data_IF_945162229436
#
_entry.id   IF_945162229436
#
_cell.length_a   1.000
_cell.length_b   1.000
_cell.length_c   1.000
_cell.angle_alpha   90.00
_cell.angle_beta   90.00
_cell.angle_gamma   90.00
#
_symmetry.space_group_name_H-M   'P 1'
#
loop_
_entity.id
_entity.type
_entity.pdbx_description
1 polymer ?
#
# COMPACT_ATOMS: atom_id res chain seq x y z
N UNK A 1 -17.94 -3.15 18.24
CA UNK A 1 -18.30 -4.32 17.17
C UNK A 1 -16.66 -4.36 17.10
N UNK A 2 -15.88 -5.56 16.50
CA UNK A 2 -14.45 -6.08 16.53
C UNK A 2 -14.47 -5.22 14.97
N UNK A 3 -13.47 -4.16 15.23
CA UNK A 3 -12.85 -3.51 13.77
C UNK A 3 -12.38 -4.84 12.73
N UNK A 4 -13.03 -5.09 11.65
CA UNK A 4 -12.60 -6.28 10.51
C UNK A 4 -11.58 -5.71 10.25
N UNK A 5 -9.99 -6.53 9.68
CA UNK A 5 -9.21 -6.13 8.70
C UNK A 5 -9.33 -5.12 7.88
N UNK A 6 -10.34 -4.99 6.96
CA UNK A 6 -10.96 -4.42 6.18
C UNK A 6 -11.41 -2.83 6.61
N UNK A 7 -12.06 -3.12 7.36
CA UNK A 7 -12.44 -1.50 8.33
C UNK A 7 -10.93 -0.53 8.54
N UNK A 8 -9.90 -1.41 8.67
CA UNK A 8 -8.38 -0.66 9.43
C UNK A 8 -7.80 -0.60 8.22
N UNK A 9 -7.88 -1.24 6.84
CA UNK A 9 -7.53 -0.80 5.93
C UNK A 9 -7.98 0.79 4.92
N UNK A 10 -9.30 0.62 4.78
CA UNK A 10 -10.32 1.63 4.41
C UNK A 10 -9.46 3.25 5.12
N UNK A 11 -10.08 2.87 6.78
CA UNK A 11 -9.37 3.97 7.36
C UNK A 11 -8.05 4.46 7.26
N UNK A 12 -6.84 3.64 7.03
CA UNK A 12 -5.45 3.84 6.73
C UNK A 12 -5.82 4.18 5.23
N UNK A 13 -6.30 4.01 4.47
CA UNK A 13 -6.34 4.36 3.09
C UNK A 13 -7.36 6.04 3.09
N UNK A 14 -8.32 6.46 4.04
CA UNK A 14 -8.61 7.60 4.01
C UNK A 14 -7.95 8.75 4.23
N UNK A 15 -6.81 8.32 5.94
CA UNK A 15 -5.59 9.23 6.09
C UNK A 15 -4.90 9.21 5.22
N UNK A 16 -4.44 8.05 4.93
CA UNK A 16 -3.11 8.46 3.67
C UNK A 16 -4.08 9.44 2.87
N UNK A 17 -4.63 9.33 2.13
CA UNK A 17 -5.25 10.15 1.06
C UNK A 17 -5.63 11.73 1.30
N UNK A 18 -5.61 11.61 2.41
CA UNK A 18 -6.18 13.16 3.31
C UNK A 18 -4.71 13.85 3.46
N UNK A 19 -3.72 12.98 3.81
CA UNK A 19 -2.87 13.35 4.02
C UNK A 19 -1.38 13.68 2.85
N UNK A 20 -2.13 13.50 1.42
CA UNK A 20 -1.52 12.93 0.61
C UNK A 20 -1.48 14.58 -0.66
N UNK A 21 -3.16 14.59 -0.07
CA UNK A 21 -3.39 15.88 -0.67
C UNK A 21 -2.89 16.62 -0.23
N UNK A 22 -3.29 17.07 1.24
CA UNK A 22 -2.98 18.48 1.90
C UNK A 22 -1.80 18.40 1.78
N UNK A 23 -0.44 17.44 1.94
CA UNK A 23 0.63 18.00 1.47
C UNK A 23 1.15 18.21 0.30
N UNK A 24 0.47 17.33 -1.21
CA UNK A 24 1.05 17.70 -2.42
C UNK A 24 0.05 19.39 -2.55
N UNK A 25 -0.92 19.86 -2.10
CA UNK A 25 -1.38 20.89 -2.22
C UNK A 25 -0.85 22.28 -1.79
N UNK A 26 -0.71 21.67 -0.72
CA UNK A 26 0.75 23.02 0.09
C UNK A 26 1.74 23.08 -0.53
N UNK A 27 2.49 22.27 -0.87
CA UNK A 27 3.97 22.12 -1.34
C UNK A 27 4.06 22.58 -2.67
N UNK A 28 2.74 21.99 -3.58
CA UNK A 28 2.79 22.03 -4.93
C UNK A 28 2.34 23.86 -5.32
N UNK A 29 1.33 24.48 -4.27
CA UNK A 29 1.18 25.85 -3.78
C UNK A 29 2.44 26.62 -4.17
N UNK A 30 3.31 26.61 -2.36
CA UNK A 30 4.42 27.36 -2.28
C UNK A 30 5.52 27.20 -3.20
N UNK A 31 5.87 25.71 -3.57
CA UNK A 31 6.73 25.78 -5.18
C UNK A 31 6.03 26.58 -6.11
N UNK A 32 4.85 26.60 -6.62
CA UNK A 32 4.86 27.06 -7.77
C UNK A 32 4.39 28.74 -7.69
N UNK A 33 4.29 29.27 -6.88
CA UNK A 33 4.49 30.96 -6.13
C UNK A 33 5.80 31.28 -6.37
N UNK A 34 6.36 30.50 -5.55
CA UNK A 34 8.11 30.94 -5.84
C UNK A 34 8.89 30.72 -6.90
N UNK A 35 8.56 29.46 -7.92
CA UNK A 35 8.66 29.73 -9.34
C UNK A 35 8.26 30.49 -10.62
N UNK A 36 7.13 31.04 -10.02
CA UNK A 36 6.41 32.34 -10.89
C UNK A 36 6.93 33.35 -10.84
N UNK A 37 7.30 33.69 -9.50
CA UNK A 37 7.84 35.06 -8.80
C UNK A 37 9.27 35.30 -9.35
N UNK A 38 10.00 33.91 -9.61
CA UNK A 38 11.47 34.54 -9.46
C UNK A 38 11.86 33.96 -11.13
N UNK A 39 10.69 33.22 -12.55
CA UNK A 39 10.75 33.54 -13.62
C UNK A 39 10.05 34.83 -14.22
N UNK A 40 9.23 35.18 -13.38
CA UNK A 40 8.70 36.61 -13.99
C UNK A 40 9.66 37.57 -13.47
N UNK A 41 10.53 37.88 -12.91
CA UNK A 41 10.90 39.11 -12.28
C UNK A 41 12.07 38.75 -12.82
N UNK A 42 12.57 37.78 -13.41
CA UNK A 42 14.16 37.13 -13.77
C UNK A 42 13.92 38.08 -15.22
N UNK A 43 12.78 37.14 -16.19
CA UNK A 43 12.46 37.52 -17.56
C UNK A 43 12.26 39.60 -17.53
N UNK A 44 11.41 40.08 -16.40
CA UNK A 44 11.53 41.40 -16.58
C UNK A 44 12.60 42.30 -16.53
N UNK A 45 13.31 41.86 -15.13
CA UNK A 45 14.83 42.03 -15.48
C UNK A 45 16.22 41.76 -16.73
N UNK A 46 15.97 40.51 -16.98
CA UNK A 46 17.04 40.19 -18.21
C UNK A 46 16.40 41.27 -19.89
N UNK A 47 14.42 41.89 -19.66
CA UNK A 47 14.14 42.79 -20.54
C UNK A 47 14.95 44.01 -20.39
N UNK A 48 14.36 44.83 -18.35
CA UNK A 48 14.94 45.91 -18.39
C UNK A 48 16.28 46.15 -18.59
N UNK A 49 17.13 44.85 -18.30
CA UNK A 49 18.70 45.41 -18.33
C UNK A 49 19.24 45.59 -19.90
N UNK A 50 18.54 44.71 -20.83
CA UNK A 50 18.80 44.79 -21.94
C UNK A 50 18.57 46.14 -23.01
N UNK A 51 17.43 47.11 -22.10
CA UNK A 51 17.24 48.14 -22.74
C UNK A 51 17.90 49.36 -22.06
N UNK A 52 18.08 48.89 -20.30
CA UNK A 52 18.84 49.60 -20.00
C UNK A 52 20.44 49.69 -20.08
N UNK A 53 20.96 48.13 -20.65
CA UNK A 53 22.11 48.40 -20.86
C UNK A 53 22.91 49.29 -22.92
N UNK A 54 21.95 48.43 -23.07
CA UNK A 54 21.82 48.86 -25.11
C UNK A 54 21.82 49.98 -25.64
N UNK A 55 20.67 50.55 -24.99
CA UNK A 55 19.01 51.73 -25.87
C UNK A 55 19.36 52.78 -24.89
N UNK A 56 19.03 52.95 -23.31
CA UNK A 56 18.84 53.88 -22.85
C UNK A 56 20.26 55.26 -22.61
N UNK A 57 21.81 54.56 -22.69
CA UNK A 57 22.54 55.02 -22.47
C UNK A 57 22.79 56.33 -23.67
N UNK A 58 22.13 55.95 -24.66
CA UNK A 58 22.42 56.85 -25.68
C UNK A 58 21.34 58.08 -25.87
N UNK A 59 20.64 58.14 -24.74
CA UNK A 59 19.48 59.38 -24.69
C UNK A 59 20.52 60.00 -23.84
N UNK A 60 21.21 59.52 -22.96
CA UNK A 60 22.41 60.67 -22.07
C UNK A 60 23.39 61.11 -22.99
N UNK A 61 23.95 60.35 -23.90
CA UNK A 61 24.42 60.63 -24.90
C UNK A 61 23.99 61.66 -26.17
N UNK A 62 22.71 62.14 -25.79
CA UNK A 62 22.17 62.88 -27.10
C UNK A 62 22.53 62.29 -28.72
N UNK A 63 22.30 60.89 -28.44
CA UNK A 63 22.15 60.05 -30.10
C UNK A 63 21.14 60.15 -30.19
N UNK A 64 19.79 59.91 -29.28
CA UNK A 64 18.32 59.69 -29.38
C UNK A 64 17.43 60.51 -28.80
N UNK A 65 15.98 60.72 -29.04
CA UNK A 65 15.75 61.76 -28.75
C UNK A 65 14.50 61.11 -27.71
N UNK A 66 14.17 61.91 -26.85
CA UNK A 66 12.66 61.53 -25.48
C UNK A 66 11.54 61.03 -26.41
N UNK A 67 11.58 60.97 -27.45
CA UNK A 67 10.85 60.56 -28.37
C UNK A 67 10.68 58.77 -29.00
N UNK A 68 12.14 58.63 -29.24
CA UNK A 68 12.78 57.22 -29.19
C UNK A 68 12.73 56.71 -28.20
N UNK A 69 12.84 57.09 -27.00
CA UNK A 69 12.81 56.30 -25.77
C UNK A 69 11.10 56.09 -25.42
N UNK A 70 10.39 56.72 -25.86
CA UNK A 70 8.85 56.33 -25.51
C UNK A 70 8.37 55.44 -26.47
N UNK A 71 9.17 55.02 -27.86
CA UNK A 71 8.61 54.33 -28.81
C UNK A 71 9.27 52.89 -28.50
N UNK A 72 10.66 53.11 -27.56
CA UNK A 72 11.31 51.53 -27.04
C UNK A 72 10.15 51.12 -25.79
N UNK A 73 9.87 52.24 -24.77
CA UNK A 73 9.78 51.50 -23.36
C UNK A 73 8.15 51.45 -23.77
N UNK A 74 7.34 51.73 -24.66
CA UNK A 74 6.20 51.52 -25.38
C UNK A 74 6.23 49.71 -25.40
N UNK A 75 6.83 50.21 -26.34
CA UNK A 75 7.04 48.47 -27.51
C UNK A 75 7.37 46.86 -25.99
N UNK A 76 8.36 48.11 -25.22
CA UNK A 76 8.85 46.64 -24.18
C UNK A 76 7.51 46.62 -23.15
N UNK A 77 6.69 47.78 -22.63
CA UNK A 77 5.68 47.95 -22.18
C UNK A 77 4.19 46.92 -22.48
N UNK A 78 3.55 46.95 -23.88
CA UNK A 78 3.06 45.99 -24.07
C UNK A 78 3.94 44.71 -24.35
N UNK A 79 4.75 44.21 -24.68
CA UNK A 79 5.52 42.93 -24.57
C UNK A 79 5.25 42.41 -23.54
N UNK A 80 5.95 43.08 -22.08
CA UNK A 80 5.90 42.58 -21.06
C UNK A 80 4.52 42.80 -20.29
N UNK A 81 3.36 43.39 -20.78
CA UNK A 81 1.99 43.97 -20.05
C UNK A 81 2.47 43.85 -18.60
N UNK A 82 3.51 45.12 -18.87
CA UNK A 82 3.67 45.83 -17.23
C UNK A 82 3.59 47.67 -17.76
N UNK A 83 3.76 48.12 -16.49
CA UNK A 83 4.04 49.54 -16.56
C UNK A 83 5.56 50.05 -16.59
N UNK A 84 5.90 50.81 -16.97
CA UNK A 84 7.64 50.98 -17.17
C UNK A 84 7.51 52.68 -17.17
N UNK A 85 8.81 53.09 -16.06
CA UNK A 85 9.04 54.05 -15.76
C UNK A 85 10.38 54.24 -15.79
N UNK A 86 11.22 55.37 -16.56
CA UNK A 86 12.66 55.86 -16.71
C UNK A 86 12.87 56.58 -15.62
N UNK A 87 13.89 56.44 -14.55
CA UNK A 87 14.13 57.89 -13.84
C UNK A 87 15.40 58.04 -13.63
N UNK A 88 15.84 59.34 -13.16
CA UNK A 88 17.06 59.81 -12.92
C UNK A 88 17.40 59.41 -11.74
N UNK A 89 18.72 59.49 -11.33
CA UNK A 89 19.14 59.07 -10.26
C UNK A 89 18.64 59.53 -8.66
N UNK A 90 17.57 60.83 -8.77
CA UNK A 90 17.13 61.11 -8.09
C UNK A 90 15.82 60.58 -7.87
N UNK A 91 15.29 59.72 -8.40
CA UNK A 91 14.22 59.58 -9.08
C UNK A 91 12.83 60.65 -9.77
N UNK A 92 13.45 61.37 -10.54
CA UNK A 92 12.51 62.27 -11.33
C UNK A 92 12.42 61.83 -12.34
N UNK A 93 10.96 61.57 -12.88
CA UNK A 93 10.57 60.75 -14.20
C UNK A 93 10.66 61.21 -15.59
N UNK A 94 11.95 60.52 -16.13
CA UNK A 94 12.04 60.97 -17.58
C UNK A 94 11.27 60.68 -18.56
N UNK A 95 10.65 59.35 -18.32
CA UNK A 95 9.59 58.81 -19.17
C UNK A 95 8.98 57.40 -19.13
N UNK A 96 7.86 57.48 -18.95
CA UNK A 96 6.96 56.34 -18.67
C UNK A 96 6.13 55.87 -19.85
N UNK A 97 6.13 54.66 -19.80
CA UNK A 97 4.88 53.89 -20.95
C UNK A 97 3.94 52.98 -19.72
N UNK A 98 2.93 52.46 -20.19
CA UNK A 98 1.82 51.67 -19.53
C UNK A 98 1.02 51.00 -20.52
N UNK A 99 0.39 49.53 -19.55
CA UNK A 99 0.40 48.30 -20.55
C UNK A 99 -1.22 48.56 -19.62
N UNK A 100 -2.05 49.38 -19.63
CA UNK A 100 -3.41 49.44 -19.25
C UNK A 100 -3.45 50.60 -18.68
N UNK A 101 -5.06 50.91 -18.21
CA UNK A 101 -5.85 52.06 -18.24
C UNK A 101 -5.75 53.01 -16.89
N UNK A 102 -5.24 52.89 -15.78
CA UNK A 102 -5.16 52.79 -14.41
C UNK A 102 -3.53 53.21 -13.80
N UNK A 103 -2.55 53.80 -14.44
CA UNK A 103 -1.36 54.17 -13.39
C UNK A 103 -0.83 55.65 -13.33
N UNK A 104 -1.04 56.23 -12.45
CA UNK A 104 -0.55 57.56 -12.48
C UNK A 104 1.17 57.61 -12.58
N UNK A 105 1.82 57.55 -13.33
CA UNK A 105 3.20 57.83 -13.20
C UNK A 105 3.31 59.22 -12.39
N UNK A 106 4.18 59.45 -11.31
CA UNK A 106 4.47 60.60 -10.78
C UNK A 106 5.74 61.15 -11.40
N UNK A 107 5.51 62.65 -10.99
CA UNK A 107 6.70 63.56 -11.65
C UNK A 107 7.85 63.22 -11.02
N UNK A 108 8.01 62.74 -9.95
CA UNK A 108 8.95 62.07 -8.96
C UNK A 108 8.26 61.48 -8.08
N UNK A 109 9.90 59.76 -7.75
CA UNK A 109 9.48 59.11 -6.84
C UNK A 109 10.17 59.85 -5.36
N UNK A 110 9.11 59.81 -4.45
CA UNK A 110 9.45 60.15 -3.48
C UNK A 110 10.38 59.07 -2.73
N UNK A 111 11.66 59.42 -1.54
CA UNK A 111 12.63 58.93 -0.95
C UNK A 111 13.01 57.32 -1.68
N UNK A 112 13.13 57.66 -3.00
CA UNK A 112 13.58 56.93 -4.09
C UNK A 112 14.99 56.33 -3.45
N UNK A 113 15.02 54.78 -3.81
CA UNK A 113 16.31 54.36 -3.39
C UNK A 113 16.63 53.08 -4.16
N UNK A 114 17.68 53.01 -5.18
CA UNK A 114 17.85 51.62 -6.08
C UNK A 114 17.65 50.55 -5.62
N UNK A 115 18.76 50.58 -4.08
CA UNK A 115 18.72 49.53 -3.29
C UNK A 115 17.83 49.07 -2.31
N UNK A 116 16.72 49.45 -2.32
CA UNK A 116 16.15 48.97 -1.85
C UNK A 116 15.16 47.65 -1.56
N UNK A 117 15.55 46.82 -2.83
CA UNK A 117 15.28 45.38 -2.87
C UNK A 117 16.16 44.37 -1.98
N UNK A 118 17.06 45.12 -0.99
CA UNK A 118 18.19 44.60 -0.09
C UNK A 118 19.21 43.51 -1.00
N UNK A 119 19.34 43.16 -1.88
CA UNK A 119 19.73 42.14 -2.96
C UNK A 119 19.02 40.93 -3.50
N UNK A 120 17.35 41.46 -3.55
CA UNK A 120 16.05 40.43 -4.05
C UNK A 120 16.46 41.27 -5.20
N UNK A 121 16.32 40.09 -6.47
CA UNK A 121 15.72 40.68 -8.00
C UNK A 121 14.74 41.95 -8.10
N UNK A 122 13.98 41.49 -6.83
CA UNK A 122 12.18 42.59 -7.45
C UNK A 122 11.81 42.90 -5.85
N UNK A 123 10.92 43.50 -6.18
CA UNK A 123 10.59 44.02 -4.71
C UNK A 123 8.64 44.01 -5.06
N UNK A 124 7.90 43.31 -3.98
CA UNK A 124 6.61 43.42 -3.96
C UNK A 124 6.29 43.80 -3.17
N UNK A 125 4.61 45.02 -3.43
CA UNK A 125 4.07 45.63 -3.07
C UNK A 125 3.29 46.50 -3.83
N UNK A 126 2.76 47.97 -3.09
CA UNK A 126 1.85 49.39 -3.83
C UNK A 126 3.05 49.72 -4.67
N UNK A 127 3.87 49.60 -4.38
CA UNK A 127 5.36 50.45 -5.04
C UNK A 127 5.13 52.02 -4.10
N UNK A 128 6.06 52.30 -3.12
CA UNK A 128 5.08 53.47 -2.34
C UNK A 128 3.89 54.28 -2.65
N UNK A 129 2.80 53.30 -2.70
CA UNK A 129 1.59 53.53 -2.67
C UNK A 129 1.20 54.42 -4.04
N UNK A 130 1.71 53.99 -5.03
CA UNK A 130 1.35 54.85 -6.31
C UNK A 130 0.75 53.56 -7.24
N UNK A 131 0.59 52.76 -6.71
CA UNK A 131 -0.53 51.80 -7.45
C UNK A 131 -1.14 51.30 -6.42
N UNK A 132 -2.60 50.87 -6.64
CA UNK A 132 -3.81 50.78 -6.37
C UNK A 132 -3.92 49.12 -5.72
N UNK A 133 -2.86 48.30 -6.72
CA UNK A 133 -2.96 47.24 -6.35
C UNK A 133 -1.59 46.51 -6.36
N UNK A 134 -1.41 45.59 -5.59
CA UNK A 134 0.24 44.69 -5.30
C UNK A 134 0.89 44.58 -6.77
N UNK A 135 2.26 45.12 -6.73
CA UNK A 135 2.91 44.75 -7.71
C UNK A 135 4.53 44.08 -7.50
N UNK A 136 4.55 43.39 -8.77
CA UNK A 136 5.86 43.48 -8.81
C UNK A 136 6.77 44.25 -9.39
N UNK A 137 7.82 44.51 -8.78
CA UNK A 137 9.09 45.45 -10.08
C UNK A 137 10.18 45.46 -9.40
N UNK A 138 10.94 45.52 -10.80
CA UNK A 138 12.14 45.38 -11.60
C UNK A 138 13.25 46.18 -11.32
N UNK A 139 13.90 46.85 -10.80
CA UNK A 139 15.03 48.26 -11.14
C UNK A 139 16.17 47.41 -11.98
N UNK A 140 16.32 48.10 -13.37
CA UNK A 140 17.19 48.26 -13.83
C UNK A 140 18.54 49.35 -13.91
N UNK A 141 19.80 49.18 -13.15
CA UNK A 141 20.31 50.68 -13.85
C UNK A 141 21.00 51.20 -15.00
N UNK A 142 20.71 52.36 -15.41
CA UNK A 142 21.63 52.73 -16.85
C UNK A 142 22.31 53.08 -16.55
N UNK A 143 23.38 52.65 -17.13
CA UNK A 143 24.88 53.07 -16.61
C UNK A 143 25.57 53.69 -18.40
N UNK A 144 26.17 54.80 -18.29
CA UNK A 144 26.75 55.50 -19.49
C UNK A 144 28.47 55.85 -18.72
N UNK A 145 29.40 55.40 -19.54
CA UNK A 145 30.42 55.86 -19.16
C UNK A 145 31.13 55.20 -17.89
N UNK A 146 30.77 54.53 -17.73
CA UNK A 146 30.85 53.80 -15.87
C UNK A 146 30.21 54.51 -14.95
N UNK A 147 29.57 55.41 -14.93
CA UNK A 147 28.60 56.40 -14.25
C UNK A 147 27.02 55.36 -14.40
N UNK A 148 26.43 55.79 -13.29
CA UNK A 148 24.72 55.11 -13.30
C UNK A 148 24.25 56.66 -13.42
N UNK A 149 23.67 57.00 -14.75
CA UNK A 149 22.71 57.95 -14.73
C UNK A 149 21.25 57.91 -14.69
N UNK A 150 20.91 56.99 -14.30
CA UNK A 150 19.40 56.35 -14.02
C UNK A 150 18.60 55.13 -13.93
N UNK A 151 17.57 55.14 -13.62
CA UNK A 151 17.42 53.53 -13.71
C UNK A 151 15.55 53.38 -14.17
N UNK A 152 15.79 51.78 -14.87
CA UNK A 152 14.35 51.45 -15.50
C UNK A 152 13.75 50.58 -14.56
N UNK A 153 12.45 50.79 -13.98
CA UNK A 153 11.82 50.02 -13.25
C UNK A 153 10.90 49.78 -13.97
N UNK A 154 10.57 48.30 -13.50
CA UNK A 154 9.31 47.86 -14.55
C UNK A 154 8.34 47.27 -13.62
N UNK A 155 6.81 47.48 -13.33
CA UNK A 155 6.11 47.29 -12.33
C UNK A 155 5.17 46.09 -12.98
N UNK A 156 4.54 45.09 -12.71
CA UNK A 156 3.48 43.76 -13.10
C UNK A 156 3.07 43.63 -12.33
N UNK A 157 1.62 43.75 -12.40
CA UNK A 157 0.43 43.30 -11.41
C UNK A 157 0.19 42.07 -10.89
N UNK A 158 0.80 42.04 -9.47
CA UNK A 158 0.77 40.43 -9.04
C UNK A 158 -0.36 39.80 -9.42
N UNK A 159 -1.43 40.36 -9.47
CA UNK A 159 -2.62 39.27 -10.01
C UNK A 159 -2.27 38.44 -11.34
N UNK A 160 -1.52 38.77 -12.07
CA UNK A 160 -1.17 38.35 -13.40
C UNK A 160 -0.38 36.81 -12.87
N UNK A 161 0.10 36.78 -11.99
CA UNK A 161 1.05 35.90 -10.91
C UNK A 161 0.26 34.66 -10.50
N UNK A 162 -0.92 35.54 -9.52
CA UNK A 162 -1.79 34.98 -9.14
C UNK A 162 -3.10 34.14 -10.17
N UNK A 163 -3.15 34.57 -11.00
CA UNK A 163 -4.22 33.87 -12.21
C UNK A 163 -2.83 32.85 -12.75
N UNK A 164 -2.09 32.97 -13.13
CA UNK A 164 -0.79 31.66 -13.35
C UNK A 164 -0.89 30.55 -12.51
N UNK A 165 -0.91 31.01 -11.27
CA UNK A 165 -0.97 30.46 -9.90
C UNK A 165 -2.31 29.25 -10.13
N UNK A 166 -3.10 29.84 -10.35
CA UNK A 166 -4.63 29.58 -9.99
C UNK A 166 -4.82 28.65 -11.49
N UNK A 167 -4.77 28.78 -12.30
CA UNK A 167 -4.47 27.80 -13.49
C UNK A 167 -3.52 26.50 -13.48
N UNK A 168 -2.60 26.55 -12.67
CA UNK A 168 -1.41 25.50 -12.41
C UNK A 168 -2.13 24.67 -10.93
N UNK A 169 -2.39 25.13 -10.22
CA UNK A 169 -3.10 24.59 -9.20
C UNK A 169 -4.34 24.26 -9.28
N UNK A 170 -5.66 24.48 -10.30
CA UNK A 170 -6.57 23.99 -11.04
C UNK A 170 -5.95 22.45 -11.72
N UNK A 171 -4.79 22.62 -13.04
CA UNK A 171 -4.98 21.43 -13.34
C UNK A 171 -3.92 20.03 -12.21
N UNK A 172 -3.28 21.16 -11.11
CA UNK A 172 -2.75 19.96 -9.99
C UNK A 172 -4.17 19.24 -9.36
N UNK A 173 -4.74 19.94 -8.90
CA UNK A 173 -6.29 19.51 -8.45
C UNK A 173 -6.97 17.92 -9.17
N UNK A 174 -7.23 18.65 -10.41
CA UNK A 174 -7.55 17.84 -11.58
C UNK A 174 -6.75 16.51 -11.55
N UNK A 175 -5.28 16.24 -11.78
CA UNK A 175 -4.47 15.36 -11.51
C UNK A 175 -4.64 14.41 -10.10
N UNK A 176 -4.47 15.28 -8.91
CA UNK A 176 -5.12 14.58 -8.06
C UNK A 176 -5.88 14.00 -7.96
N UNK A 177 -7.60 14.60 -8.53
CA UNK A 177 -9.01 13.83 -8.34
C UNK A 177 -8.86 12.62 -9.64
N UNK A 178 -7.63 12.53 -10.57
CA UNK A 178 -7.75 11.32 -11.59
C UNK A 178 -6.87 10.23 -10.59
N UNK A 179 -5.47 10.36 -10.12
CA UNK A 179 -4.79 9.63 -9.16
C UNK A 179 -5.82 8.85 -8.40
N UNK A 180 -6.87 9.63 -7.55
CA UNK A 180 -8.20 9.24 -5.96
C UNK A 180 -8.82 8.19 -6.62
N UNK A 181 -9.42 8.67 -8.16
CA UNK A 181 -10.26 7.27 -9.05
C UNK A 181 -9.71 6.43 -9.24
N UNK A 182 -8.29 6.67 -9.22
CA UNK A 182 -7.77 5.15 -9.86
C UNK A 182 -7.35 4.33 -8.74
N UNK A 183 -7.27 5.03 -7.44
CA UNK A 183 -6.28 4.58 -6.42
C UNK A 183 -7.84 3.60 -5.83
N UNK A 184 -8.96 3.86 -5.98
CA UNK A 184 -10.11 3.92 -5.54
C UNK A 184 -10.72 2.61 -6.46
N UNK A 185 -10.03 2.15 -7.91
CA UNK A 185 -10.24 1.59 -7.98
C UNK A 185 -9.68 0.05 -8.20
N UNK A 186 -8.37 0.81 -7.58
CA UNK A 186 -7.42 -0.28 -6.82
C UNK A 186 -7.99 -0.81 -5.39
N UNK A 187 -8.48 -0.15 -5.06
CA UNK A 187 -8.93 -0.48 -3.65
C UNK A 187 -10.48 -1.21 -3.79
N UNK A 188 -11.15 -1.22 -4.81
CA UNK A 188 -12.02 -1.66 -4.70
C UNK A 188 -11.50 -3.58 -5.35
N UNK A 189 -10.50 -3.48 -6.40
CA UNK A 189 -10.03 -4.88 -6.59
C UNK A 189 -9.27 -5.16 -5.95
N UNK A 190 -8.87 -4.96 -4.88
CA UNK A 190 -8.23 -5.71 -3.19
C UNK A 190 -9.09 -5.95 -2.78
N UNK A 191 -10.25 -5.40 -2.49
CA UNK A 191 -11.50 -6.03 -1.56
C UNK A 191 -11.99 -6.94 -2.47
N UNK A 192 -12.21 -7.36 -3.87
CA UNK A 192 -13.01 -8.26 -4.53
C UNK A 192 -11.97 -9.65 -4.50
N UNK A 193 -10.45 -9.47 -5.01
CA UNK A 193 -9.63 -10.18 -5.69
C UNK A 193 -8.98 -11.08 -4.17
N UNK A 194 -8.99 -10.43 -2.97
CA UNK A 194 -7.99 -10.37 -1.89
C UNK A 194 -8.94 -10.77 -0.57
N UNK A 195 -9.67 -10.08 -0.19
CA UNK A 195 -10.10 -9.80 1.20
C UNK A 195 -11.80 -10.55 0.65
N UNK A 196 -12.23 -10.60 -0.12
CA UNK A 196 -13.57 -11.73 -0.15
C UNK A 196 -13.04 -13.03 -0.11
N UNK A 197 -12.13 -13.81 -1.01
CA UNK A 197 -11.88 -15.19 -0.51
C UNK A 197 -10.75 -15.49 0.31
N UNK A 198 -9.85 -14.76 1.28
CA UNK A 198 -9.50 -14.50 2.74
C UNK A 198 -10.59 -14.88 3.64
N UNK A 199 -12.08 -14.29 3.59
CA UNK A 199 -12.90 -14.46 4.85
C UNK A 199 -13.95 -15.74 4.66
N UNK A 200 -13.78 -15.96 2.81
CA UNK A 200 -14.45 -17.18 2.93
C UNK A 200 -13.29 -18.54 3.25
N UNK A 201 -11.70 -18.62 3.18
CA UNK A 201 -11.31 -19.25 3.80
C UNK A 201 -10.81 -19.31 5.02
N UNK A 202 -11.24 -18.01 5.98
CA UNK A 202 -11.28 -18.29 7.35
C UNK A 202 -12.31 -18.62 7.67
N UNK A 203 -13.25 -18.42 7.01
CA UNK A 203 -14.87 -18.98 7.72
C UNK A 203 -14.97 -20.48 8.03
N UNK A 204 -14.38 -21.01 6.69
CA UNK A 204 -14.10 -22.64 6.85
C UNK A 204 -13.34 -23.11 7.63
N UNK A 205 -12.03 -22.27 7.73
CA UNK A 205 -10.85 -23.16 9.02
C UNK A 205 -11.64 -23.14 10.14
N UNK A 206 -13.08 -21.69 10.50
CA UNK A 206 -13.23 -21.91 11.74
C UNK A 206 -14.02 -23.24 11.85
N UNK A 207 -14.90 -23.62 11.01
CA UNK A 207 -16.19 -24.81 10.60
C UNK A 207 -14.84 -25.85 11.01
N UNK A 208 -13.81 -25.78 10.20
CA UNK A 208 -12.60 -27.04 10.62
C UNK A 208 -12.55 -27.69 12.15
N UNK A 209 -12.07 -26.19 12.68
CA UNK A 209 -11.77 -26.29 13.79
C UNK A 209 -13.01 -26.52 14.98
N UNK A 210 -14.18 -26.39 14.39
CA UNK A 210 -15.50 -26.83 14.94
C UNK A 210 -16.04 -28.04 14.89
N UNK A 211 -15.12 -28.86 14.38
CA UNK A 211 -15.90 -30.64 13.78
C UNK A 211 -16.73 -30.53 12.69
N UNK A 212 -16.96 -29.40 11.94
CA UNK A 212 -17.57 -29.20 10.84
C UNK A 212 -16.77 -29.21 9.64
N UNK A 213 -15.97 -30.80 8.94
CA UNK A 213 -15.14 -30.99 8.10
C UNK A 213 -16.10 -31.25 6.61
N UNK A 214 -17.43 -31.01 6.95
CA UNK A 214 -17.61 -31.47 5.59
C UNK A 214 -17.49 -30.43 4.59
N UNK A 215 -17.65 -28.91 5.26
CA UNK A 215 -17.15 -27.65 4.44
C UNK A 215 -16.28 -27.63 3.65
N UNK A 216 -16.61 -27.25 1.96
CA UNK A 216 -15.39 -27.29 1.12
C UNK A 216 -15.34 -25.85 0.62
N UNK A 217 -13.86 -25.51 0.59
CA UNK A 217 -14.05 -23.94 0.37
C UNK A 217 -13.80 -23.67 -0.74
N UNK A 218 -14.93 -22.88 -1.58
CA UNK A 218 -15.16 -22.43 -3.10
C UNK A 218 -14.60 -21.54 -3.61
N UNK A 219 -13.23 -21.67 -3.58
CA UNK A 219 -12.28 -20.75 -4.15
C UNK A 219 -11.19 -21.34 -5.50
N UNK A 220 -11.96 -20.70 -6.60
CA UNK A 220 -11.08 -21.28 -7.95
C UNK A 220 -10.49 -20.13 -8.61
N UNK A 221 -9.29 -19.81 -7.67
CA UNK A 221 -8.23 -19.09 -8.30
C UNK A 221 -6.96 -20.01 -8.47
N UNK A 222 -5.75 -19.61 -9.48
CA UNK A 222 -5.04 -20.14 -9.74
C UNK A 222 -4.17 -19.53 -8.91
N UNK A 223 -4.11 -18.96 -8.13
CA UNK A 223 -2.93 -18.34 -7.15
C UNK A 223 -2.84 -18.66 -5.88
N UNK A 224 -1.72 -18.30 -4.66
CA UNK A 224 -1.90 -18.50 -3.67
C UNK A 224 -3.42 -18.59 -2.58
N UNK A 225 -4.30 -18.04 -3.12
CA UNK A 225 -5.84 -18.40 -2.65
C UNK A 225 -6.12 -19.58 -3.07
N UNK A 226 -6.35 -19.77 -4.02
CA UNK A 226 -6.11 -21.37 -4.57
C UNK A 226 -5.87 -22.61 -3.98
N UNK A 227 -4.53 -22.06 -4.15
CA UNK A 227 -3.95 -23.33 -3.52
C UNK A 227 -4.38 -23.27 -1.93
N UNK A 228 -3.96 -22.34 -1.33
CA UNK A 228 -3.97 -22.33 0.03
C UNK A 228 -5.78 -23.01 0.21
N UNK A 229 -6.65 -22.86 -0.52
CA UNK A 229 -8.11 -23.71 -0.55
C UNK A 229 -7.70 -24.91 -0.68
N UNK A 230 -7.27 -25.13 -1.27
CA UNK A 230 -6.70 -26.76 -2.05
C UNK A 230 -6.61 -27.15 -1.10
N UNK A 231 -5.08 -26.54 -0.01
CA UNK A 231 -4.22 -27.16 0.64
C UNK A 231 -5.18 -27.69 1.81
N UNK A 232 -6.17 -26.73 2.44
CA UNK A 232 -7.07 -26.73 3.82
C UNK A 232 -8.41 -27.75 3.59
N UNK A 233 -8.65 -28.14 1.80
CA UNK A 233 -9.65 -28.48 1.54
C UNK A 233 -9.32 -30.18 1.77
N UNK A 234 -7.92 -30.50 1.47
CA UNK A 234 -7.05 -31.52 1.76
C UNK A 234 -6.99 -31.98 3.06
N UNK A 235 -6.58 -31.46 4.09
CA UNK A 235 -6.19 -31.34 5.20
C UNK A 235 -7.68 -31.66 5.75
N UNK A 236 -8.49 -31.23 5.22
CA UNK A 236 -10.42 -31.44 5.98
C UNK A 236 -10.35 -32.92 5.78
N UNK A 237 -10.19 -33.42 4.51
CA UNK A 237 -10.55 -34.89 3.58
C UNK A 237 -9.59 -35.49 4.67
N UNK A 238 -8.13 -35.43 4.86
CA UNK A 238 -7.77 -36.52 5.93
C UNK A 238 -8.36 -36.38 7.11
N UNK A 239 -8.36 -35.44 8.17
CA UNK A 239 -8.84 -35.19 9.14
C UNK A 239 -10.35 -35.75 9.36
N UNK A 240 -11.25 -36.01 8.11
CA UNK A 240 -12.26 -36.86 8.24
C UNK A 240 -12.33 -38.26 7.99
N UNK A 241 -11.26 -38.41 6.82
CA UNK A 241 -10.80 -40.13 7.31
C UNK A 241 -10.21 -40.81 7.99
N UNK A 242 -9.76 -40.26 8.82
CA UNK A 242 -8.79 -39.89 10.25
C UNK A 242 -10.12 -40.17 10.90
N UNK A 243 -11.01 -39.66 11.73
CA UNK A 243 -12.29 -39.85 12.59
C UNK A 243 -13.18 -40.78 11.70
N UNK A 244 -13.31 -40.95 10.60
CA UNK A 244 -13.82 -42.58 10.16
C UNK A 244 -13.67 -43.69 10.70
N UNK A 245 -12.06 -43.63 10.49
CA UNK A 245 -11.27 -44.25 11.13
C UNK A 245 -10.76 -45.16 12.34
N UNK A 246 -11.11 -44.24 12.75
CA UNK A 246 -10.96 -43.79 14.59
C UNK A 246 -12.49 -44.87 14.85
N UNK A 247 -13.28 -44.35 14.39
CA UNK A 247 -14.72 -44.67 14.59
C UNK A 247 -14.61 -46.12 13.83
N UNK A 248 -14.97 -46.64 13.25
CA UNK A 248 -14.45 -47.93 12.85
C UNK A 248 -13.85 -49.01 13.56
N UNK A 249 -12.58 -48.22 14.13
CA UNK A 249 -11.46 -49.05 14.72
C UNK A 249 -11.63 -49.54 16.24
N UNK A 250 -12.79 -48.08 17.04
CA UNK A 250 -13.43 -48.20 17.91
C UNK A 250 -14.78 -49.41 18.33
N UNK A 251 -15.14 -49.94 17.09
CA UNK A 251 -16.31 -50.13 16.82
C UNK A 251 -15.80 -51.38 16.82
N UNK A 252 -14.76 -51.86 16.04
CA UNK A 252 -14.28 -53.29 15.67
C UNK A 252 -13.67 -53.68 16.58
N UNK A 253 -12.97 -53.17 17.53
CA UNK A 253 -12.28 -53.44 19.11
C UNK A 253 -13.90 -54.08 19.75
N UNK A 254 -14.26 -53.15 19.82
CA UNK A 254 -15.60 -53.02 20.87
C UNK A 254 -16.86 -54.51 20.49
N UNK A 255 -16.41 -55.13 19.45
CA UNK A 255 -16.82 -56.08 19.09
C UNK A 255 -16.41 -57.44 19.04
N UNK A 256 -15.05 -57.33 18.51
CA UNK A 256 -14.02 -58.83 19.04
C UNK A 256 -13.93 -58.53 20.44
N UNK A 257 -14.33 -57.66 21.53
CA UNK A 257 -13.80 -57.94 22.65
C UNK A 257 -15.89 -58.78 23.39
N UNK A 258 -16.62 -57.95 22.85
CA UNK A 258 -17.75 -58.41 23.32
C UNK A 258 -18.14 -59.87 22.92
N UNK A 259 -17.61 -60.46 22.14
CA UNK A 259 -18.33 -61.90 21.83
C UNK A 259 -17.46 -62.87 22.89
N UNK A 260 -16.37 -62.93 22.89
CA UNK A 260 -15.34 -63.81 24.04
C UNK A 260 -15.78 -63.23 25.20
N UNK A 261 -16.14 -62.21 25.67
CA UNK A 261 -16.88 -61.85 27.19
C UNK A 261 -18.21 -62.42 27.45
N UNK A 262 -18.57 -62.26 26.31
CA UNK A 262 -20.42 -62.94 26.13
C UNK A 262 -20.26 -64.35 26.43
N UNK A 263 -18.92 -65.12 25.87
CA UNK A 263 -19.12 -66.52 25.93
C UNK A 263 -18.51 -67.02 27.33
N UNK A 264 -17.74 -66.16 27.85
CA UNK A 264 -16.96 -66.35 29.39
C UNK A 264 -17.93 -66.44 30.03
N UNK A 265 -18.80 -64.94 29.90
CA UNK A 265 -20.03 -64.66 30.86
C UNK A 265 -20.95 -66.10 31.13
N UNK A 266 -21.75 -66.46 29.97
CA UNK A 266 -22.95 -67.75 29.74
C UNK A 266 -22.28 -68.91 30.24
N UNK A 267 -20.94 -69.24 30.29
CA UNK A 267 -20.77 -69.77 30.60
C UNK A 267 -20.11 -70.36 32.45
N UNK A 268 -19.59 -68.87 32.29
CA UNK A 268 -19.97 -69.08 34.04
C UNK A 268 -21.20 -69.20 34.74
N UNK A 269 -22.10 -68.22 33.99
CA UNK A 269 -23.50 -68.41 34.92
C UNK A 269 -24.45 -69.71 34.76
N UNK A 270 -24.00 -70.56 33.32
CA UNK A 270 -24.32 -71.62 33.00
C UNK A 270 -23.91 -72.79 34.37
N UNK A 271 -22.30 -72.56 34.70
CA UNK A 271 -22.24 -73.61 35.72
C UNK A 271 -22.75 -72.94 37.23
N UNK A 272 -22.31 -71.56 37.26
CA UNK A 272 -23.05 -70.95 38.76
C UNK A 272 -24.88 -71.75 39.35
N UNK A 273 -25.57 -71.46 37.85
CA UNK A 273 -26.53 -71.86 37.99
C UNK A 273 -27.15 -73.59 38.02
N UNK A 274 -25.98 -74.16 37.95
CA UNK A 274 -26.12 -75.46 37.45
C UNK A 274 -26.84 -76.54 36.57
N UNK A 275 -26.80 -75.23 35.32
CA UNK A 275 -27.69 -75.68 34.04
C UNK A 275 -26.56 -76.55 32.93
N UNK A 276 -25.18 -76.83 33.82
CA UNK A 276 -24.12 -77.23 33.25
C UNK A 276 -23.54 -77.95 34.51
N UNK A 277 -24.19 -79.76 34.38
CA UNK A 277 -23.88 -80.64 35.21
C UNK A 277 -22.27 -80.40 35.68
N UNK A 278 -21.74 -81.14 36.84
CA UNK A 278 -20.32 -80.78 37.38
C UNK A 278 -19.25 -81.80 36.31
N UNK A 279 -20.10 -82.70 35.95
CA UNK A 279 -18.92 -83.48 35.06
C UNK A 279 -18.68 -83.53 33.34
N UNK A 280 -19.04 -82.12 33.26
CA UNK A 280 -19.01 -81.41 31.58
C UNK A 280 -18.53 -80.38 32.35
N UNK A 281 -18.06 -79.42 33.51
CA UNK A 281 -17.52 -78.15 33.78
C UNK A 281 -16.20 -78.06 32.81
N UNK A 282 -15.30 -79.43 33.37
CA UNK A 282 -13.64 -78.95 32.79
C UNK A 282 -14.22 -78.74 31.16
N UNK A 283 -14.90 -79.73 30.41
CA UNK A 283 -14.83 -79.13 29.05
C UNK A 283 -15.15 -77.29 29.07
N UNK A 284 -16.25 -76.55 29.48
CA UNK A 284 -16.98 -75.50 29.78
C UNK A 284 -15.36 -74.11 30.45
N UNK A 285 -14.69 -74.57 30.79
CA UNK A 285 -13.60 -74.00 31.72
C UNK A 285 -12.52 -74.14 30.41
N UNK A 286 -12.17 -75.33 29.92
CA UNK A 286 -11.27 -75.23 28.82
C UNK A 286 -11.73 -73.98 27.62
N UNK A 287 -13.23 -74.17 27.47
CA UNK A 287 -13.58 -73.00 26.42
C UNK A 287 -13.33 -71.83 26.97
N UNK A 288 -13.59 -71.01 28.04
CA UNK A 288 -13.24 -70.19 29.27
C UNK A 288 -11.98 -69.52 29.10
N UNK A 289 -11.27 -70.67 29.45
CA UNK A 289 -9.29 -70.21 29.62
C UNK A 289 -9.28 -70.10 27.75
N UNK A 290 -9.37 -70.54 27.01
CA UNK A 290 -9.42 -70.40 25.73
C UNK A 290 -9.81 -69.09 25.45
N UNK A 291 -10.83 -68.47 25.31
CA UNK A 291 -11.48 -67.04 25.15
C UNK A 291 -10.29 -66.04 26.06
N UNK A 292 -10.12 -66.35 27.51
CA UNK A 292 -9.18 -65.34 27.94
C UNK A 292 -7.85 -65.14 26.96
N UNK A 293 -7.22 -66.52 26.96
CA UNK A 293 -5.90 -66.36 26.33
C UNK A 293 -6.05 -65.19 24.74
N UNK A 294 -7.38 -65.71 24.32
CA UNK A 294 -7.71 -65.03 23.01
C UNK A 294 -7.67 -63.34 23.06
N UNK A 295 -8.49 -62.97 24.18
CA UNK A 295 -8.16 -61.75 24.50
C UNK A 295 -7.40 -60.90 25.25
N UNK A 296 -6.10 -61.87 25.49
CA UNK A 296 -4.96 -61.38 25.54
C UNK A 296 -3.93 -60.99 24.72
N UNK A 297 -3.88 -61.82 23.71
CA UNK A 297 -3.74 -62.06 22.49
C UNK A 297 -4.05 -60.37 22.24
N UNK A 298 -5.56 -60.35 21.80
CA UNK A 298 -5.75 -59.16 21.23
C UNK A 298 -5.37 -57.63 21.89
N UNK A 299 -5.25 -57.77 23.19
CA UNK A 299 -4.84 -56.77 24.02
C UNK A 299 -3.26 -56.61 23.17
N UNK A 300 -2.52 -57.88 23.51
CA UNK A 300 -1.31 -57.87 23.19
C UNK A 300 -0.86 -56.90 21.53
N UNK A 301 -1.89 -57.88 20.63
CA UNK A 301 -1.73 -57.00 19.36
C UNK A 301 -1.93 -55.75 19.42
N UNK A 302 -3.22 -54.64 20.23
CA UNK A 302 -3.67 -53.73 20.29
C UNK A 302 -2.78 -52.77 20.67
N UNK A 303 -1.93 -53.09 21.87
CA UNK A 303 -0.48 -52.11 22.53
C UNK A 303 0.41 -52.58 21.45
N UNK A 304 0.89 -53.11 21.06
CA UNK A 304 1.65 -53.19 19.70
C UNK A 304 1.67 -52.44 18.23
N UNK A 305 0.12 -52.34 17.90
CA UNK A 305 -0.01 -51.34 17.01
C UNK A 305 0.02 -49.71 17.48
N UNK A 306 -0.40 -49.68 18.49
CA UNK A 306 -0.01 -48.20 20.01
C UNK A 306 1.19 -47.94 19.70
N UNK A 307 2.10 -48.70 19.64
CA UNK A 307 3.96 -48.80 19.82
C UNK A 307 4.43 -48.40 18.59
N UNK A 308 3.73 -48.62 17.48
CA UNK A 308 4.32 -48.68 15.73
C UNK A 308 3.49 -47.25 15.70
N UNK A 309 2.56 -46.85 16.27
CA UNK A 309 1.86 -45.56 15.91
C UNK A 309 2.39 -44.34 15.88
N UNK A 310 3.35 -44.51 17.41
CA UNK A 310 4.14 -43.19 18.29
C UNK A 310 5.35 -43.41 17.70
N UNK A 311 6.04 -44.64 17.52
CA UNK A 311 7.75 -44.52 16.91
C UNK A 311 7.77 -44.09 15.66
N UNK A 312 8.33 -42.95 14.89
CA UNK A 312 8.88 -42.76 13.52
C UNK A 312 10.17 -44.13 13.99
N UNK A 313 9.53 -44.72 13.32
CA UNK A 313 10.03 -46.09 13.26
C UNK A 313 11.33 -46.13 11.88
N UNK A 314 12.48 -46.23 12.88
CA UNK A 314 13.91 -45.86 11.28
C UNK A 314 13.70 -47.26 11.20
N UNK A 315 13.06 -47.36 9.92
CA UNK A 315 13.14 -49.16 9.42
C UNK A 315 14.48 -49.18 8.72
N UNK A 316 15.37 -50.14 9.95
CA UNK A 316 16.91 -50.53 9.83
C UNK A 316 16.75 -51.20 8.66
N UNK A 317 16.70 -50.77 6.93
CA UNK A 317 16.90 -51.81 5.79
C UNK A 317 17.39 -52.16 5.49
N UNK A 318 17.86 -53.85 5.73
CA UNK A 318 19.09 -54.69 5.48
C UNK A 318 18.53 -55.48 4.64
N UNK A 319 19.21 -55.73 3.83
CA UNK A 319 19.39 -56.87 2.21
C UNK A 319 19.44 -57.90 3.20
N UNK A 320 18.37 -58.54 2.96
CA UNK A 320 18.45 -60.24 3.11
C UNK A 320 18.07 -61.20 1.81
N UNK A 321 18.24 -62.51 2.23
CA UNK A 321 17.77 -63.83 1.10
C UNK A 321 16.62 -63.91 1.79
N UNK A 322 15.53 -63.52 0.90
CA UNK A 322 14.10 -63.91 1.05
C UNK A 322 13.96 -65.61 1.03
N UNK A 323 14.70 -66.31 0.44
CA UNK A 323 15.17 -68.19 0.41
C UNK A 323 15.39 -68.39 1.45
N UNK A 324 16.19 -67.71 1.74
CA UNK A 324 16.32 -68.31 3.45
C UNK A 324 15.42 -68.37 4.19
N UNK A 325 14.50 -66.91 4.51
CA UNK A 325 13.53 -66.55 5.25
C UNK A 325 12.31 -67.83 4.90
N UNK A 326 12.10 -68.27 4.07
CA UNK A 326 11.19 -68.80 3.25
C UNK A 326 11.50 -69.93 3.91
N UNK A 327 12.62 -70.84 4.02
CA UNK A 327 13.09 -71.98 3.82
C UNK A 327 12.73 -72.28 5.65
N UNK A 328 13.05 -71.28 6.47
CA UNK A 328 13.42 -71.65 8.43
C UNK A 328 11.91 -71.09 7.94
N UNK A 329 11.60 -70.39 7.90
CA UNK A 329 9.51 -70.42 8.04
C UNK A 329 8.95 -71.87 7.74
N UNK A 330 8.85 -72.42 6.81
CA UNK A 330 8.45 -73.40 6.33
C UNK A 330 9.20 -74.84 7.27
N UNK A 331 10.55 -74.63 7.18
CA UNK A 331 10.95 -76.01 8.87
C UNK A 331 10.18 -75.94 9.88
N UNK A 332 9.98 -74.62 10.32
CA UNK A 332 9.15 -74.08 11.58
C UNK A 332 7.63 -74.78 11.50
N UNK A 333 7.30 -75.07 10.24
CA UNK A 333 6.18 -75.80 10.33
C UNK A 333 5.72 -77.60 10.23
N UNK A 334 7.28 -77.78 9.77
CA UNK A 334 6.89 -79.24 9.62
C UNK A 334 6.78 -80.43 10.84
N UNK A 335 6.56 -79.56 12.34
CA UNK A 335 6.22 -80.22 13.45
C UNK A 335 4.64 -80.31 13.47
N UNK A 336 3.97 -79.49 12.84
CA UNK A 336 2.44 -79.17 12.92
C UNK A 336 1.52 -79.90 10.93
N UNK A 337 2.55 -80.39 10.43
CA UNK A 337 1.79 -81.31 9.35
C UNK A 337 2.23 -82.03 9.49
#
# INVERSE_FOLDING_TARGET
MKSTLYLKFILLYIILGFLSIFTVASLSSTLTTHYLESSISGNMYQSANLLASNYLPDYFSETITLADVYTQLNGMSDYLNSDIWFVDNEGSLLASAKSGDVSYAPSRIENFDPAESGGSTYLTGDYHGYFNSEMITVIAPVTEKFSTRGYLLVHKPYSQITDAHSVLMRNTYIVILIIYVLSFIILLGVHFLIYRPLVKITNAAKQYASGNLDVVIPVNTQDEMGYLSASLNYMSSQLKDMEDYQKKFVANVSHDFRSPLTSIKGYVEAMADGTIPPEMQGKYLNIILFETERLTDLTRDLLTLNEFDTKDLLLDKTDFDIHEVIRNTAASFEGTC
#
